data_IF_599201709273
#
_entry.id   IF_599201709273
#
_cell.length_a   1.000
_cell.length_b   1.000
_cell.length_c   1.000
_cell.angle_alpha   90.00
_cell.angle_beta   90.00
_cell.angle_gamma   90.00
#
_symmetry.space_group_name_H-M   'P 1'
#
loop_
_entity.id
_entity.type
_entity.pdbx_description
1 polymer ?
2 non-polymer ?
3 non-polymer ?
4 water ?
#
# COMPACT_ATOMS: atom_id res chain seq x y z
N UNK A 14 3.64 17.86 11.34
CA UNK A 14 4.16 17.08 10.23
C UNK A 14 5.58 16.51 10.53
N UNK A 15 5.89 15.41 9.81
CA UNK A 15 7.16 14.69 9.88
C UNK A 15 8.30 15.53 9.28
N UNK A 16 9.50 15.44 9.85
CA UNK A 16 10.59 16.31 9.37
C UNK A 16 10.96 15.94 7.93
N UNK A 17 11.44 16.95 7.21
CA UNK A 17 11.88 16.76 5.88
C UNK A 17 13.35 17.23 5.91
N UNK A 18 14.00 17.06 4.79
CA UNK A 18 15.30 17.69 4.73
C UNK A 18 16.33 16.58 4.51
N UNK A 19 16.76 16.46 3.25
CA UNK A 19 17.74 15.44 2.80
C UNK A 19 18.43 15.95 1.55
N UNK A 20 19.65 15.48 1.30
CA UNK A 20 20.25 15.80 0.04
C UNK A 20 19.50 15.05 -1.11
N UNK A 21 18.69 14.06 -0.74
CA UNK A 21 17.91 13.32 -1.71
C UNK A 21 16.43 13.58 -1.58
N UNK A 22 16.08 14.77 -1.12
CA UNK A 22 14.67 15.08 -0.89
C UNK A 22 13.84 14.91 -2.15
N UNK A 23 12.64 14.36 -1.94
CA UNK A 23 11.61 14.29 -2.99
C UNK A 23 10.56 15.42 -2.83
N UNK A 24 10.18 16.01 -3.97
CA UNK A 24 9.09 16.98 -3.99
C UNK A 24 7.78 16.54 -3.33
N UNK A 25 7.49 15.23 -3.36
CA UNK A 25 6.22 14.70 -2.86
C UNK A 25 6.35 14.08 -1.47
N UNK A 26 7.49 14.33 -0.80
CA UNK A 26 7.69 13.75 0.53
C UNK A 26 8.72 12.65 0.42
N UNK A 27 9.51 12.46 1.48
CA UNK A 27 10.38 11.30 1.48
C UNK A 27 11.65 11.56 0.66
N UNK A 28 12.25 10.53 0.11
CA UNK A 28 13.54 10.68 -0.54
C UNK A 28 13.32 10.20 -1.94
N UNK A 29 14.01 10.82 -2.89
CA UNK A 29 14.13 10.23 -4.21
C UNK A 29 15.16 9.14 -4.05
N UNK A 30 15.11 8.12 -4.90
CA UNK A 30 16.20 7.11 -4.94
C UNK A 30 17.46 7.53 -5.75
N UNK A 31 18.60 7.65 -5.06
CA UNK A 31 19.84 8.10 -5.71
C UNK A 31 20.88 7.00 -5.92
N UNK A 33 19.91 3.18 -6.14
CA UNK A 33 19.49 1.93 -6.75
C UNK A 33 18.48 1.20 -5.89
N UNK A 34 18.70 1.23 -4.59
CA UNK A 34 17.73 0.71 -3.63
C UNK A 34 17.96 1.34 -2.25
N UNK A 35 16.96 1.25 -1.39
CA UNK A 35 17.09 1.72 -0.02
C UNK A 35 17.86 0.65 0.78
N UNK A 36 18.85 1.05 1.58
CA UNK A 36 19.48 0.06 2.44
C UNK A 36 18.57 -0.32 3.61
N UNK A 37 18.84 -1.49 4.20
CA UNK A 37 18.06 -2.01 5.34
C UNK A 37 16.57 -2.10 4.97
N UNK A 38 16.30 -2.33 3.69
CA UNK A 38 14.90 -2.53 3.29
C UNK A 38 14.61 -3.95 2.81
N UNK A 39 13.85 -4.70 3.61
CA UNK A 39 13.59 -6.10 3.31
C UNK A 39 12.93 -6.27 1.91
N UNK A 40 12.01 -5.34 1.57
CA UNK A 40 11.31 -5.45 0.30
C UNK A 40 12.23 -5.16 -0.90
N UNK A 41 13.19 -4.23 -0.72
CA UNK A 41 14.21 -3.98 -1.76
C UNK A 41 15.05 -5.25 -1.94
N UNK A 42 15.35 -5.92 -0.83
CA UNK A 42 16.14 -7.15 -0.92
C UNK A 42 15.36 -8.25 -1.63
N UNK A 43 14.05 -8.32 -1.36
CA UNK A 43 13.21 -9.21 -2.16
C UNK A 43 13.14 -8.88 -3.67
N UNK A 44 12.96 -7.61 -4.01
CA UNK A 44 13.02 -7.16 -5.39
C UNK A 44 14.35 -7.51 -6.07
N UNK A 45 15.43 -7.40 -5.32
CA UNK A 45 16.79 -7.64 -5.86
C UNK A 45 17.02 -9.16 -6.02
N UNK A 46 16.17 -9.97 -5.41
CA UNK A 46 16.31 -11.41 -5.50
C UNK A 46 17.29 -11.95 -4.44
N UNK A 47 17.68 -11.09 -3.50
CA UNK A 47 18.63 -11.49 -2.44
C UNK A 47 17.96 -12.35 -1.37
N UNK A 48 16.66 -12.08 -1.16
CA UNK A 48 15.82 -12.80 -0.19
C UNK A 48 14.61 -13.35 -0.96
N UNK A 49 14.20 -14.60 -0.69
CA UNK A 49 13.16 -15.29 -1.43
C UNK A 49 11.78 -14.81 -0.96
N UNK A 50 10.82 -14.96 -1.85
CA UNK A 50 9.43 -14.57 -1.52
C UNK A 50 8.52 -15.56 -2.23
N UNK A 51 7.26 -15.66 -1.79
CA UNK A 51 6.33 -16.57 -2.45
C UNK A 51 5.62 -15.83 -3.55
N UNK A 52 6.22 -15.77 -4.74
CA UNK A 52 5.80 -14.87 -5.79
C UNK A 52 4.53 -15.33 -6.49
N UNK A 53 3.69 -14.35 -6.78
CA UNK A 53 2.48 -14.62 -7.56
C UNK A 53 2.41 -13.85 -8.87
N UNK A 54 3.13 -12.74 -8.95
CA UNK A 54 3.12 -11.89 -10.15
C UNK A 54 4.34 -11.00 -10.14
N UNK A 55 4.89 -10.74 -11.33
CA UNK A 55 6.04 -9.84 -11.46
C UNK A 55 6.01 -9.23 -12.87
N UNK A 56 6.29 -7.93 -12.95
CA UNK A 56 6.60 -7.34 -14.25
C UNK A 56 7.70 -6.29 -14.07
N UNK A 57 7.88 -5.42 -15.06
CA UNK A 57 8.95 -4.45 -14.99
C UNK A 57 8.83 -3.48 -13.81
N UNK A 58 7.60 -3.19 -13.39
CA UNK A 58 7.39 -2.17 -12.38
C UNK A 58 7.01 -2.70 -11.00
N UNK A 59 6.43 -3.89 -10.97
CA UNK A 59 5.72 -4.39 -9.80
C UNK A 59 6.06 -5.85 -9.45
N UNK A 60 6.05 -6.19 -8.16
CA UNK A 60 6.19 -7.56 -7.68
C UNK A 60 5.06 -7.84 -6.67
N UNK A 61 4.43 -9.01 -6.78
CA UNK A 61 3.39 -9.37 -5.79
C UNK A 61 3.77 -10.73 -5.24
N UNK A 62 3.66 -10.92 -3.94
CA UNK A 62 3.99 -12.21 -3.33
C UNK A 62 3.02 -12.43 -2.17
N UNK A 63 2.81 -13.69 -1.78
CA UNK A 63 1.96 -13.97 -0.61
C UNK A 63 2.56 -13.36 0.65
N UNK A 64 1.70 -12.75 1.47
CA UNK A 64 2.15 -12.30 2.78
C UNK A 64 2.30 -13.54 3.67
N UNK A 65 3.51 -13.79 4.20
CA UNK A 65 3.73 -14.99 4.92
C UNK A 65 2.85 -15.20 6.13
N UNK A 66 2.27 -14.11 6.64
CA UNK A 66 1.43 -14.23 7.85
C UNK A 66 -0.03 -14.62 7.50
N UNK A 67 -0.37 -14.53 6.23
CA UNK A 67 -1.69 -14.97 5.68
C UNK A 67 -2.88 -14.54 6.59
N UNK A 68 -3.12 -13.24 6.64
CA UNK A 68 -4.23 -12.72 7.48
C UNK A 68 -5.49 -13.48 7.06
N UNK A 69 -5.62 -13.72 5.75
CA UNK A 69 -6.61 -14.67 5.26
C UNK A 69 -5.95 -15.45 4.16
N UNK A 70 -6.65 -16.48 3.68
CA UNK A 70 -6.08 -17.37 2.68
C UNK A 70 -5.83 -16.61 1.37
N UNK A 71 -4.58 -16.54 0.91
CA UNK A 71 -4.31 -15.79 -0.29
C UNK A 71 -3.91 -14.36 -0.07
N UNK A 72 -3.78 -13.93 1.18
CA UNK A 72 -3.36 -12.55 1.50
C UNK A 72 -2.06 -12.30 0.75
N UNK A 73 -2.04 -11.21 -0.04
CA UNK A 73 -0.90 -10.93 -0.96
C UNK A 73 -0.46 -9.50 -0.77
N UNK A 74 0.85 -9.21 -0.96
CA UNK A 74 1.28 -7.83 -0.98
C UNK A 74 1.71 -7.56 -2.41
N UNK A 75 1.31 -6.38 -2.90
CA UNK A 75 1.81 -5.90 -4.22
C UNK A 75 2.70 -4.70 -3.95
N UNK A 76 3.95 -4.77 -4.43
CA UNK A 76 4.90 -3.69 -4.18
C UNK A 76 5.50 -3.11 -5.45
N UNK A 77 5.86 -1.83 -5.42
CA UNK A 77 6.63 -1.34 -6.60
C UNK A 77 8.07 -1.84 -6.51
N UNK A 78 8.69 -2.13 -7.64
CA UNK A 78 10.11 -2.45 -7.64
C UNK A 78 10.95 -1.24 -7.24
N UNK A 79 10.54 -0.06 -7.68
CA UNK A 79 11.16 1.17 -7.25
C UNK A 79 10.74 1.50 -5.80
N UNK A 80 11.71 1.68 -4.92
CA UNK A 80 11.40 1.96 -3.52
C UNK A 80 10.74 3.33 -3.39
N UNK A 81 9.65 3.35 -2.62
CA UNK A 81 9.06 4.56 -2.11
C UNK A 81 8.45 4.22 -0.76
N UNK A 82 8.36 5.18 0.17
CA UNK A 82 8.05 4.79 1.56
C UNK A 82 6.59 4.24 1.69
N UNK A 83 5.64 4.93 1.08
CA UNK A 83 4.21 4.61 1.21
C UNK A 83 3.48 5.52 0.23
N UNK A 84 2.14 5.43 0.15
CA UNK A 84 1.43 6.28 -0.83
C UNK A 84 1.43 7.77 -0.50
N UNK A 85 1.50 8.11 0.78
CA UNK A 85 1.64 9.52 1.15
C UNK A 85 2.83 10.19 0.46
N UNK A 86 3.87 9.40 0.16
CA UNK A 86 5.02 10.02 -0.50
C UNK A 86 5.16 9.74 -1.99
N UNK A 87 4.10 9.28 -2.67
CA UNK A 87 4.27 8.89 -4.04
C UNK A 87 3.95 10.04 -4.96
N UNK A 88 4.55 9.97 -6.15
CA UNK A 88 4.09 10.80 -7.27
C UNK A 88 2.83 10.19 -7.94
N UNK A 89 2.19 10.94 -8.83
CA UNK A 89 0.96 10.40 -9.46
C UNK A 89 1.40 9.22 -10.35
N UNK A 90 2.60 9.34 -10.94
CA UNK A 90 3.11 8.27 -11.78
C UNK A 90 3.38 6.99 -11.00
N UNK A 91 4.01 7.12 -9.84
CA UNK A 91 4.26 5.97 -9.00
C UNK A 91 2.95 5.26 -8.58
N UNK A 92 1.92 6.06 -8.25
CA UNK A 92 0.65 5.51 -7.76
C UNK A 92 -0.07 4.87 -8.96
N UNK A 93 -0.05 5.56 -10.10
CA UNK A 93 -0.75 5.02 -11.27
C UNK A 93 -0.10 3.69 -11.66
N UNK A 94 1.23 3.63 -11.67
CA UNK A 94 1.89 2.39 -12.05
C UNK A 94 1.67 1.21 -11.10
N UNK A 95 1.72 1.47 -9.79
CA UNK A 95 1.49 0.43 -8.81
C UNK A 95 0.04 -0.11 -8.92
N UNK A 96 -0.94 0.78 -8.99
CA UNK A 96 -2.29 0.24 -8.91
C UNK A 96 -2.86 -0.25 -10.23
N UNK A 97 -2.25 0.13 -11.35
CA UNK A 97 -2.76 -0.35 -12.64
C UNK A 97 -2.85 -1.89 -12.66
N UNK A 98 -1.90 -2.56 -12.02
CA UNK A 98 -1.81 -4.02 -12.06
C UNK A 98 -2.79 -4.68 -11.06
N UNK A 99 -3.34 -3.91 -10.14
CA UNK A 99 -4.01 -4.52 -9.01
C UNK A 99 -5.33 -5.26 -9.39
N UNK A 100 -6.15 -4.67 -10.26
CA UNK A 100 -7.37 -5.43 -10.62
C UNK A 100 -7.11 -6.85 -11.19
N UNK A 101 -6.11 -6.94 -12.07
CA UNK A 101 -5.80 -8.22 -12.70
C UNK A 101 -5.30 -9.22 -11.63
N UNK A 102 -4.46 -8.74 -10.69
CA UNK A 102 -3.96 -9.63 -9.67
C UNK A 102 -5.08 -10.06 -8.74
N UNK A 103 -5.91 -9.08 -8.38
CA UNK A 103 -7.04 -9.36 -7.49
C UNK A 103 -8.02 -10.37 -8.11
N UNK A 104 -8.29 -10.24 -9.41
CA UNK A 104 -9.22 -11.17 -10.07
C UNK A 104 -8.65 -12.58 -9.98
N UNK A 105 -7.36 -12.70 -10.27
CA UNK A 105 -6.71 -14.03 -10.21
C UNK A 105 -6.75 -14.60 -8.78
N UNK A 106 -6.43 -13.77 -7.80
CA UNK A 106 -6.51 -14.20 -6.41
C UNK A 106 -7.90 -14.70 -6.00
N UNK A 107 -8.91 -13.96 -6.42
CA UNK A 107 -10.27 -14.33 -6.11
C UNK A 107 -10.60 -15.65 -6.80
N UNK A 108 -10.15 -15.82 -8.04
CA UNK A 108 -10.46 -17.05 -8.77
C UNK A 108 -9.76 -18.25 -8.08
N UNK A 109 -8.46 -18.09 -7.82
CA UNK A 109 -7.70 -19.18 -7.20
C UNK A 109 -8.23 -19.62 -5.85
N UNK A 110 -8.70 -18.65 -5.05
CA UNK A 110 -9.16 -18.94 -3.68
C UNK A 110 -10.65 -19.14 -3.56
N UNK A 111 -11.37 -18.87 -4.65
CA UNK A 111 -12.82 -18.82 -4.62
C UNK A 111 -13.33 -17.87 -3.51
N UNK A 112 -12.68 -16.72 -3.36
CA UNK A 112 -13.09 -15.74 -2.38
C UNK A 112 -14.41 -15.06 -2.70
N UNK A 113 -15.20 -14.71 -1.67
CA UNK A 113 -16.47 -13.96 -1.91
C UNK A 113 -16.28 -12.47 -2.04
N UNK A 114 -15.15 -11.95 -1.56
CA UNK A 114 -14.93 -10.50 -1.59
C UNK A 114 -13.42 -10.26 -1.40
N UNK A 115 -13.05 -8.99 -1.40
CA UNK A 115 -11.61 -8.71 -1.27
C UNK A 115 -11.46 -7.31 -0.70
N UNK A 116 -10.53 -7.15 0.27
CA UNK A 116 -10.12 -5.80 0.67
C UNK A 116 -8.77 -5.42 0.09
N UNK A 117 -8.69 -4.19 -0.41
CA UNK A 117 -7.39 -3.63 -0.90
C UNK A 117 -6.95 -2.59 0.09
N UNK A 118 -5.74 -2.73 0.69
CA UNK A 118 -5.40 -1.84 1.81
C UNK A 118 -3.97 -1.36 1.70
N UNK A 119 -3.78 -0.06 1.87
CA UNK A 119 -2.41 0.48 1.98
C UNK A 119 -2.28 1.25 3.27
N UNK A 120 -1.26 0.92 4.08
CA UNK A 120 -1.16 1.54 5.39
C UNK A 120 0.02 2.53 5.37
N UNK A 121 -0.19 3.74 5.88
CA UNK A 121 0.84 4.76 5.81
C UNK A 121 1.21 5.26 7.16
N UNK A 122 2.48 4.94 7.54
CA UNK A 122 3.06 5.28 8.86
C UNK A 122 2.56 4.42 10.00
N UNK A 123 3.30 4.49 11.11
CA UNK A 123 3.13 3.55 12.17
C UNK A 123 1.75 3.56 12.78
N UNK A 124 1.13 4.74 12.93
CA UNK A 124 -0.20 4.78 13.55
C UNK A 124 -1.25 4.11 12.67
N UNK A 125 -0.95 3.92 11.39
CA UNK A 125 -1.93 3.21 10.54
C UNK A 125 -1.54 1.75 10.36
N UNK A 126 -0.48 1.33 11.08
CA UNK A 126 -0.08 -0.05 11.11
C UNK A 126 1.19 -0.33 10.28
N UNK A 127 1.69 0.64 9.53
CA UNK A 127 2.93 0.40 8.73
C UNK A 127 4.16 0.06 9.58
N UNK A 128 4.81 -1.05 9.23
CA UNK A 128 6.07 -1.39 9.94
C UNK A 128 7.25 -1.62 8.99
N UNK A 129 6.94 -1.98 7.75
CA UNK A 129 7.96 -2.08 6.70
C UNK A 129 7.81 -0.87 5.80
N UNK A 130 8.87 -0.09 5.68
CA UNK A 130 8.80 1.22 5.02
C UNK A 130 9.14 1.24 3.55
N UNK A 131 8.55 0.26 2.83
CA UNK A 131 8.54 0.24 1.36
C UNK A 131 7.09 -0.01 1.04
N UNK A 132 6.57 0.82 0.16
CA UNK A 132 5.09 0.84 -0.06
C UNK A 132 4.62 -0.56 -0.37
N UNK A 133 3.47 -1.00 0.22
CA UNK A 133 2.95 -2.29 -0.16
C UNK A 133 1.41 -2.19 -0.08
N UNK A 134 0.74 -2.76 -1.08
CA UNK A 134 -0.72 -2.81 -1.06
C UNK A 134 -1.17 -4.19 -0.73
N UNK A 135 -1.96 -4.31 0.34
CA UNK A 135 -2.45 -5.65 0.72
C UNK A 135 -3.67 -6.00 -0.16
N UNK A 136 -3.72 -7.25 -0.63
CA UNK A 136 -4.99 -7.81 -1.24
C UNK A 136 -5.40 -8.88 -0.29
N UNK A 137 -6.54 -8.72 0.37
CA UNK A 137 -6.95 -9.63 1.46
C UNK A 137 -8.26 -10.28 0.97
N UNK A 138 -8.17 -11.51 0.49
CA UNK A 138 -9.43 -12.22 0.09
C UNK A 138 -10.33 -12.39 1.30
N UNK A 139 -11.65 -12.36 1.07
CA UNK A 139 -12.60 -12.46 2.15
C UNK A 139 -13.57 -13.63 1.81
N UNK A 140 -13.93 -14.40 2.85
CA UNK A 140 -14.72 -15.62 2.70
C UNK A 140 -15.95 -15.55 3.63
N UNK A 141 -17.15 -15.60 3.07
CA UNK A 141 -18.31 -15.67 3.93
C UNK A 141 -18.10 -16.80 4.96
N UNK A 143 -16.63 -16.12 7.85
CA UNK A 143 -15.62 -17.15 8.20
C UNK A 143 -14.32 -16.58 8.76
N UNK A 144 -13.96 -15.38 8.30
CA UNK A 144 -12.65 -14.77 8.63
C UNK A 144 -12.52 -14.18 10.03
N UNK A 145 -11.29 -14.21 10.54
CA UNK A 145 -11.01 -13.55 11.80
C UNK A 145 -10.48 -12.14 11.47
N UNK A 146 -10.12 -11.99 10.22
CA UNK A 146 -9.85 -10.65 9.67
C UNK A 146 -11.05 -9.72 9.64
N UNK A 147 -10.86 -8.45 9.96
CA UNK A 147 -11.99 -7.52 10.01
C UNK A 147 -11.51 -6.08 9.97
N UNK A 148 -12.32 -5.16 9.42
CA UNK A 148 -12.04 -3.72 9.51
C UNK A 148 -13.17 -3.12 10.35
N UNK A 149 -12.85 -2.42 11.43
CA UNK A 149 -13.84 -1.78 12.32
C UNK A 149 -14.20 -0.38 11.87
N UNK A 150 -15.17 -0.27 10.96
CA UNK A 150 -15.57 1.05 10.47
C UNK A 150 -16.63 1.71 11.33
N UNK A 151 -16.22 2.32 12.44
CA UNK A 151 -17.20 3.05 13.27
C UNK A 151 -17.84 4.21 12.53
N UNK A 152 -19.07 4.56 12.97
CA UNK A 152 -19.84 5.60 12.32
C UNK A 152 -20.27 6.67 13.34
N UNK A 153 -20.41 7.93 12.90
CA UNK A 153 -20.87 8.98 13.78
C UNK A 153 -21.90 9.78 13.01
N UNK A 154 -22.80 10.42 13.75
CA UNK A 154 -23.66 11.41 13.09
C UNK A 154 -22.96 12.76 12.85
N UNK A 155 -23.07 13.30 11.63
CA UNK A 155 -22.31 14.50 11.26
C UNK A 155 -22.98 15.75 11.85
N UNK A 156 -22.15 16.72 12.18
CA UNK A 156 -22.60 18.08 12.40
C UNK A 156 -22.30 18.73 11.06
N UNK A 157 -23.35 19.08 10.32
CA UNK A 157 -23.09 19.48 8.95
C UNK A 157 -22.34 20.78 8.84
N UNK A 158 -22.50 21.66 9.82
CA UNK A 158 -21.73 22.89 9.80
C UNK A 158 -20.22 22.60 9.97
N UNK A 159 -19.86 21.88 11.01
CA UNK A 159 -18.45 21.45 11.15
C UNK A 159 -17.94 20.65 9.94
N UNK A 160 -18.82 19.81 9.36
CA UNK A 160 -18.36 18.95 8.26
C UNK A 160 -18.04 19.83 7.05
N UNK A 161 -18.87 20.87 6.85
CA UNK A 161 -18.65 21.78 5.73
C UNK A 161 -17.36 22.57 5.90
N UNK A 162 -17.03 22.93 7.14
CA UNK A 162 -15.83 23.70 7.41
C UNK A 162 -14.59 22.80 7.24
N UNK A 163 -14.72 21.55 7.65
CA UNK A 163 -13.61 20.60 7.48
C UNK A 163 -13.34 20.41 5.98
N UNK A 164 -14.39 20.21 5.17
CA UNK A 164 -14.18 20.08 3.72
C UNK A 164 -13.51 21.34 3.13
N UNK A 165 -13.99 22.52 3.51
CA UNK A 165 -13.32 23.79 3.12
C UNK A 165 -11.80 23.80 3.46
N UNK A 166 -11.45 23.41 4.69
CA UNK A 166 -10.07 23.35 5.14
C UNK A 166 -9.23 22.41 4.27
N UNK A 167 -9.82 21.27 3.90
CA UNK A 167 -9.09 20.31 3.13
C UNK A 167 -8.90 20.81 1.71
N UNK A 168 -9.97 21.34 1.13
CA UNK A 168 -9.88 21.99 -0.18
C UNK A 168 -8.74 23.01 -0.21
N UNK A 169 -8.62 23.81 0.84
CA UNK A 169 -7.57 24.83 0.90
C UNK A 169 -6.18 24.18 0.71
N UNK A 170 -5.96 23.05 1.38
CA UNK A 170 -4.68 22.36 1.25
C UNK A 170 -4.44 21.76 -0.13
N UNK A 171 -5.47 21.22 -0.78
CA UNK A 171 -5.25 20.76 -2.16
C UNK A 171 -4.79 21.91 -3.10
N UNK A 172 -5.46 23.08 -3.00
CA UNK A 172 -5.21 24.22 -3.88
C UNK A 172 -3.85 24.94 -3.75
#
# INVERSE_FOLDING_TARGET
>A
MGSSHHHHHHSSGLVPRGSHMASMTGGQQMGRGSMNDCLFCKIVAGDIPSSKVYEDEDVLAFLDISQATKGHTLVIPKEHVRNALEMTQTQAANLFARIPKIARALQKATKADGLNIINNNEETAGQTVFHAHVHLVPRFADSDEFDIRFVQHEPDFTRLGQLAEDIQKEIEA
#
